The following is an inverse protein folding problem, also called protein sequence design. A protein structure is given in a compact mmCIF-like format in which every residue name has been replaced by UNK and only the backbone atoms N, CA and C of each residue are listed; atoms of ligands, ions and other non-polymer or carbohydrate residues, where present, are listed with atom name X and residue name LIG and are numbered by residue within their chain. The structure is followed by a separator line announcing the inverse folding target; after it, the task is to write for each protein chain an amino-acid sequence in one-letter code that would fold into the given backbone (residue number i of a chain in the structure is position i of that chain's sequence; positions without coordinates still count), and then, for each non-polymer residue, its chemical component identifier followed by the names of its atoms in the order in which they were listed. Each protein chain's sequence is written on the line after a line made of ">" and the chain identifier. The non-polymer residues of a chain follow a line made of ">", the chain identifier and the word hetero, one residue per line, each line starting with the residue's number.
data_IF_319533293315
#
_entry.id   IF_319533293315
#
_cell.length_a   1.000
_cell.length_b   1.000
_cell.length_c   1.000
_cell.angle_alpha   90.00
_cell.angle_beta   90.00
_cell.angle_gamma   90.00
#
_symmetry.space_group_name_H-M   'P 1'
#
loop_
_entity.id
_entity.type
_entity.pdbx_description
1 polymer ?
#
# COMPACT_ATOMS: atom_id res chain seq x y z
N UNK A 1 -20.54 -33.11 -30.98
CA UNK A 1 -20.12 -33.05 -29.52
C UNK A 1 -18.76 -32.54 -29.12
N UNK A 2 -18.33 -31.63 -28.65
CA UNK A 2 -18.92 -30.74 -27.94
C UNK A 2 -17.46 -28.86 -28.36
N UNK A 3 -18.02 -28.44 -28.72
CA UNK A 3 -17.58 -26.79 -29.13
C UNK A 3 -17.74 -25.98 -27.60
N UNK A 4 -16.37 -25.76 -26.99
CA UNK A 4 -16.34 -24.82 -25.94
C UNK A 4 -15.50 -24.14 -25.86
N UNK A 5 -15.24 -23.34 -26.76
CA UNK A 5 -14.59 -22.10 -27.24
C UNK A 5 -16.10 -21.01 -27.34
N UNK A 6 -16.71 -20.99 -26.47
CA UNK A 6 -17.92 -19.72 -26.33
C UNK A 6 -16.64 -18.54 -25.93
N UNK A 7 -16.67 -17.92 -27.12
CA UNK A 7 -16.26 -16.50 -27.01
C UNK A 7 -17.17 -15.88 -25.60
N UNK A 8 -16.58 -15.20 -25.11
CA UNK A 8 -17.50 -14.00 -23.86
C UNK A 8 -16.89 -12.47 -25.33
N UNK A 9 -17.67 -12.43 -25.73
CA UNK A 9 -18.19 -11.14 -26.81
C UNK A 9 -17.74 -9.81 -26.29
N UNK A 10 -17.39 -9.77 -25.26
CA UNK A 10 -17.09 -7.94 -25.16
C UNK A 10 -15.65 -8.05 -25.31
N UNK A 11 -15.19 -6.84 -26.14
CA UNK A 11 -14.07 -6.32 -26.37
C UNK A 11 -13.48 -5.60 -25.02
N UNK A 12 -13.08 -6.39 -23.76
CA UNK A 12 -11.98 -6.21 -22.95
C UNK A 12 -11.98 -4.63 -23.22
N UNK A 13 -11.72 -3.78 -22.19
CA UNK A 13 -11.72 -2.11 -22.76
C UNK A 13 -10.51 -1.80 -23.21
N UNK A 14 -9.92 -2.04 -23.76
CA UNK A 14 -8.46 -1.54 -24.78
C UNK A 14 -7.59 -0.77 -24.06
N UNK A 15 -6.65 -0.59 -24.51
CA UNK A 15 -5.57 0.75 -24.13
C UNK A 15 -6.30 2.16 -24.49
N UNK A 16 -7.23 1.95 -25.42
CA UNK A 16 -8.04 3.31 -25.69
C UNK A 16 -8.69 4.13 -24.44
N UNK A 17 -9.43 2.76 -23.88
CA UNK A 17 -10.45 2.92 -22.94
C UNK A 17 -9.67 3.46 -21.36
N UNK A 18 -8.74 2.78 -20.93
CA UNK A 18 -7.82 3.15 -20.16
C UNK A 18 -7.80 4.67 -20.73
N UNK A 19 -6.89 4.98 -21.78
CA UNK A 19 -6.66 6.82 -22.10
C UNK A 19 -8.32 7.28 -22.03
N UNK A 20 -9.05 6.87 -22.60
CA UNK A 20 -10.27 7.35 -22.66
C UNK A 20 -11.07 8.13 -20.79
N UNK A 21 -10.70 6.82 -19.96
CA UNK A 21 -11.29 6.96 -18.62
C UNK A 21 -10.18 8.26 -17.48
N UNK A 22 -8.58 7.98 -18.13
CA UNK A 22 -8.05 8.90 -17.62
C UNK A 22 -8.20 10.62 -18.29
N UNK A 23 -8.78 10.82 -19.44
CA UNK A 23 -8.92 11.58 -19.69
C UNK A 23 -10.29 12.59 -19.20
N UNK A 24 -11.37 11.74 -18.86
CA UNK A 24 -12.30 11.86 -18.99
C UNK A 24 -12.50 11.95 -17.32
N UNK A 25 -11.60 11.71 -16.18
CA UNK A 25 -11.19 11.83 -14.55
C UNK A 25 -11.69 10.91 -14.27
N UNK A 26 -11.99 9.68 -14.48
CA UNK A 26 -13.05 8.83 -14.03
C UNK A 26 -12.00 7.95 -12.95
N UNK A 27 -11.63 8.15 -12.11
CA UNK A 27 -9.92 7.83 -11.60
C UNK A 27 -10.55 6.65 -10.66
N UNK A 28 -11.91 6.09 -10.04
CA UNK A 28 -12.24 4.60 -9.33
C UNK A 28 -12.87 4.25 -10.69
N UNK A 29 -12.82 4.40 -12.13
CA UNK A 29 -13.22 3.61 -13.18
C UNK A 29 -11.68 3.20 -13.38
N UNK A 30 -11.11 3.67 -13.20
CA UNK A 30 -9.68 3.86 -14.07
C UNK A 30 -9.21 2.96 -12.74
N UNK A 31 -8.92 2.95 -11.50
CA UNK A 31 -8.15 2.26 -10.70
C UNK A 31 -8.89 0.60 -10.76
N UNK A 32 -10.23 0.98 -11.39
CA UNK A 32 -11.07 -0.73 -11.69
C UNK A 32 -10.34 -1.15 -12.54
N UNK A 33 -10.44 -0.48 -13.98
CA UNK A 33 -9.58 -1.06 -15.02
C UNK A 33 -8.18 -1.33 -14.96
N UNK A 34 -7.49 -0.50 -14.00
CA UNK A 34 -5.72 -1.46 -13.82
C UNK A 34 -5.85 -2.62 -12.72
N UNK A 35 -6.84 -2.74 -12.45
CA UNK A 35 -7.11 -3.73 -10.81
C UNK A 35 -7.22 -5.20 -12.02
N UNK A 36 -8.03 -4.84 -13.16
CA UNK A 36 -8.70 -5.88 -14.20
C UNK A 36 -7.79 -6.13 -15.14
N UNK A 37 -6.49 -5.29 -15.27
CA UNK A 37 -5.53 -5.49 -15.92
C UNK A 37 -4.25 -5.88 -15.42
N UNK A 38 -4.02 -6.40 -13.99
CA UNK A 38 -3.28 -6.50 -12.96
C UNK A 38 -2.16 -5.85 -13.35
N UNK A 39 -2.55 -4.75 -13.57
CA UNK A 39 -1.33 -3.26 -13.38
C UNK A 39 -1.23 -2.54 -12.07
N UNK A 40 -1.57 -3.25 -11.09
CA UNK A 40 -1.49 -2.92 -9.85
C UNK A 40 -0.67 -1.86 -9.35
N UNK A 41 0.84 -1.49 -9.55
CA UNK A 41 1.26 -0.02 -9.62
C UNK A 41 0.52 0.92 -10.13
N UNK A 42 -0.03 0.75 -11.31
CA UNK A 42 -1.06 2.00 -11.81
C UNK A 42 -1.88 2.42 -11.00
N UNK A 43 -2.61 1.28 -11.01
CA UNK A 43 -3.95 1.12 -9.89
C UNK A 43 -3.59 1.79 -8.72
N UNK A 44 -2.25 1.91 -7.53
CA UNK A 44 -1.66 2.39 -6.65
C UNK A 44 -1.20 3.19 -6.82
N UNK A 45 -0.58 4.35 -7.65
CA UNK A 45 -0.47 5.45 -7.81
C UNK A 45 -1.94 6.58 -8.14
N UNK A 46 -2.31 5.61 -9.10
CA UNK A 46 -3.76 6.45 -8.77
C UNK A 46 -4.25 7.25 -8.20
N UNK A 47 -4.87 6.18 -7.02
CA UNK A 47 -5.65 5.94 -5.81
C UNK A 47 -4.80 6.92 -5.22
N UNK A 48 -3.29 7.64 -5.17
CA UNK A 48 -1.87 8.05 -4.09
C UNK A 48 -2.19 9.41 -4.94
N UNK A 49 -2.57 9.62 -6.12
CA UNK A 49 -2.64 11.12 -6.48
C UNK A 49 -3.80 11.54 -6.72
N UNK A 50 -4.82 10.83 -6.48
CA UNK A 50 -6.42 11.24 -6.79
C UNK A 50 -7.18 10.42 -5.38
N UNK A 51 -7.04 11.00 -4.87
CA UNK A 51 -7.56 9.77 -3.24
C UNK A 51 -8.56 10.49 -2.39
N UNK A 52 -9.52 11.64 -2.86
CA UNK A 52 -10.68 12.22 -3.29
C UNK A 52 -12.04 10.95 -3.61
N UNK A 53 -11.38 10.53 -4.76
CA UNK A 53 -12.15 10.15 -5.81
C UNK A 53 -12.00 8.89 -6.11
N UNK A 54 -10.90 7.89 -5.82
CA UNK A 54 -10.08 6.54 -6.31
C UNK A 54 -9.74 5.96 -4.90
N UNK A 55 -9.32 6.55 -3.67
CA UNK A 55 -9.00 5.72 -2.36
C UNK A 55 -10.65 5.22 -1.94
N UNK A 56 -9.99 3.87 -1.60
CA UNK A 56 -10.54 2.97 -0.99
C UNK A 56 -10.08 2.34 -0.15
N UNK A 57 -10.33 2.18 1.40
CA UNK A 57 -9.08 1.53 2.41
C UNK A 57 -9.07 -0.31 2.67
N UNK A 58 -10.34 -0.81 1.65
CA UNK A 58 -10.05 -2.03 1.73
C UNK A 58 -9.34 -2.23 0.56
N UNK A 59 -9.63 -1.71 -0.80
CA UNK A 59 -9.33 -1.84 -1.87
C UNK A 59 -7.90 -1.69 -2.26
N UNK A 60 -7.39 -0.56 -1.66
CA UNK A 60 -6.00 -0.44 -1.93
C UNK A 60 -4.94 -1.29 -0.70
N UNK A 61 -5.69 -1.88 0.38
CA UNK A 61 -4.65 -3.34 1.03
C UNK A 61 -4.73 -4.18 0.06
N UNK A 62 -5.73 -4.42 -0.51
CA UNK A 62 -5.40 -5.68 -0.98
C UNK A 62 -5.17 -5.66 -2.70
N UNK A 63 -4.97 -4.46 -3.24
CA UNK A 63 -4.21 -3.86 -4.24
C UNK A 63 -2.46 -3.79 -3.69
N UNK A 64 -2.25 -3.20 -3.05
CA UNK A 64 -0.89 -3.01 -2.68
C UNK A 64 -0.15 -4.23 -2.14
N UNK A 65 -0.49 -5.23 -1.62
CA UNK A 65 -0.01 -6.43 -1.59
C UNK A 65 0.36 -7.45 -2.71
N UNK A 66 -0.74 -6.97 -3.82
CA UNK A 66 -0.38 -7.84 -5.46
C UNK A 66 1.25 -6.53 -6.30
N UNK A 67 1.22 -5.55 -5.46
CA UNK A 67 2.40 -4.96 -6.59
C UNK A 67 3.53 -5.45 -6.15
N UNK A 68 4.74 -6.15 -7.29
CA UNK A 68 5.80 -6.27 -7.31
C UNK A 68 6.86 -5.27 -6.92
N UNK A 69 6.88 -3.69 -7.39
CA UNK A 69 7.78 -2.37 -6.63
C UNK A 69 7.72 -2.19 -5.59
N UNK A 70 8.70 -2.51 -4.38
CA UNK A 70 8.76 -1.95 -3.16
C UNK A 70 9.10 -0.82 -3.18
N UNK A 71 9.18 0.11 -3.91
CA UNK A 71 9.30 1.57 -3.92
C UNK A 71 7.62 1.92 -3.57
N UNK A 72 7.08 1.74 -4.05
CA UNK A 72 5.34 2.21 -4.29
C UNK A 72 5.06 1.61 -2.82
N UNK A 73 5.47 0.68 -1.49
CA UNK A 73 5.40 0.75 -0.35
C UNK A 73 5.85 1.89 0.30
N UNK A 74 6.95 2.37 0.26
CA UNK A 74 7.71 3.73 0.81
C UNK A 74 6.75 4.89 0.49
N UNK A 75 6.30 5.00 -0.76
CA UNK A 75 5.46 5.98 -1.03
C UNK A 75 3.79 5.87 -0.79
N UNK A 76 3.35 4.62 -0.48
CA UNK A 76 1.85 4.07 0.47
C UNK A 76 2.33 4.86 1.70
N UNK A 77 3.27 4.48 2.26
CA UNK A 77 3.92 4.77 3.63
C UNK A 77 3.63 6.71 4.33
N UNK A 78 4.33 7.31 3.30
CA UNK A 78 4.44 8.37 2.86
C UNK A 78 3.16 9.01 2.90
N UNK A 79 2.07 8.42 2.09
CA UNK A 79 1.10 8.99 1.52
C UNK A 79 -0.11 8.84 2.87
N UNK A 80 0.03 7.75 3.47
CA UNK A 80 -0.80 7.23 4.89
C UNK A 80 -0.42 7.82 6.05
N UNK A 81 1.03 8.25 6.19
CA UNK A 81 1.66 9.74 6.94
C UNK A 81 0.61 10.71 7.10
N UNK A 82 0.50 11.45 5.97
CA UNK A 82 0.40 12.71 5.42
C UNK A 82 -0.99 12.82 5.33
N UNK A 83 -1.84 11.88 5.29
CA UNK A 83 -3.10 11.73 4.79
C UNK A 83 -4.20 10.72 5.60
N UNK A 84 -3.59 9.80 6.21
CA UNK A 84 -4.34 8.63 6.52
C UNK A 84 -3.61 8.20 8.00
N UNK A 85 -2.87 9.45 8.99
CA UNK A 85 -1.92 8.47 9.81
C UNK A 85 -2.75 7.97 10.70
N UNK A 86 -4.18 7.75 11.27
CA UNK A 86 -4.40 6.59 12.02
C UNK A 86 -4.48 5.21 11.37
N UNK A 87 -4.52 4.89 10.15
CA UNK A 87 -4.54 3.34 9.11
C UNK A 87 -2.99 3.00 8.82
N UNK A 88 -2.00 4.05 9.00
CA UNK A 88 -0.79 3.37 8.66
C UNK A 88 -0.25 1.99 9.44
N UNK A 89 -0.84 1.73 10.75
CA UNK A 89 -0.36 0.22 11.24
C UNK A 89 -1.02 -0.54 10.58
N UNK A 90 -2.20 -0.43 10.13
CA UNK A 90 -3.20 -1.45 9.50
C UNK A 90 -2.12 -2.01 8.02
N UNK A 91 -1.80 -0.61 7.43
CA UNK A 91 -1.09 -0.90 6.05
C UNK A 91 0.18 -1.49 6.02
N UNK A 92 0.89 -1.34 7.29
CA UNK A 92 1.94 -2.41 7.70
C UNK A 92 2.60 -3.52 7.90
N UNK A 93 0.96 -3.82 8.25
CA UNK A 93 0.96 -5.26 8.75
C UNK A 93 0.46 -6.14 7.54
N UNK A 94 -0.03 -5.20 6.76
CA UNK A 94 -0.68 -6.03 5.42
C UNK A 94 0.86 -6.49 4.62
N UNK A 95 1.20 -5.31 4.33
CA UNK A 95 3.12 -5.34 3.76
C UNK A 95 4.09 -5.81 4.44
N UNK A 96 3.70 -6.04 5.99
CA UNK A 96 4.88 -6.71 6.73
C UNK A 96 5.43 -8.25 5.83
N UNK A 97 4.99 -9.15 5.10
CA UNK A 97 5.44 -9.98 4.80
C UNK A 97 6.61 -9.68 4.10
N UNK A 98 6.83 -8.38 3.13
CA UNK A 98 7.68 -8.30 2.16
C UNK A 98 8.29 -6.90 2.17
N UNK A 99 8.51 -6.06 3.25
CA UNK A 99 8.93 -5.06 3.97
C UNK A 99 10.25 -5.45 4.63
N UNK A 100 10.99 -4.52 3.61
CA UNK A 100 12.63 -4.34 4.95
C UNK A 100 11.71 -3.74 5.91
N UNK A 101 12.15 -4.48 7.21
CA UNK A 101 11.70 -3.97 8.67
C UNK A 101 13.00 -3.25 8.98
N UNK A 102 14.14 -3.15 8.57
CA UNK A 102 15.38 -1.90 8.67
C UNK A 102 15.17 -0.98 8.24
N UNK A 103 14.64 -0.83 7.20
CA UNK A 103 14.44 0.12 5.86
C UNK A 103 13.52 1.20 6.47
N UNK A 104 12.26 0.04 6.53
CA UNK A 104 10.65 0.82 7.24
C UNK A 104 11.28 2.25 8.70
N UNK A 105 12.31 0.66 9.35
CA UNK A 105 11.78 1.45 11.02
C UNK A 105 13.20 2.58 10.40
N UNK A 106 14.09 2.69 9.55
CA UNK A 106 14.91 3.94 9.10
C UNK A 106 13.70 5.08 8.25
N UNK A 107 12.39 4.87 7.70
CA UNK A 107 11.91 5.57 7.20
C UNK A 107 10.83 6.86 8.33
N UNK A 108 10.47 6.01 9.40
CA UNK A 108 9.84 5.96 10.33
C UNK A 108 10.88 7.01 11.06
N UNK A 109 11.97 6.49 11.14
CA UNK A 109 12.45 7.12 12.50
C UNK A 109 13.01 8.79 11.95
N UNK A 110 13.40 8.81 11.15
CA UNK A 110 14.13 10.10 10.11
C UNK A 110 12.49 11.03 9.49
N UNK A 111 11.46 10.40 9.58
CA UNK A 111 10.26 11.09 9.98
C UNK A 111 10.02 11.60 11.33
N UNK A 112 10.48 11.01 12.26
CA UNK A 112 10.19 11.31 13.63
C UNK A 112 8.67 11.11 13.97
N UNK A 113 8.10 9.73 13.59
CA UNK A 113 7.08 9.33 13.32
C UNK A 113 6.89 8.05 14.08
N UNK A 114 7.88 7.42 14.58
CA UNK A 114 8.23 5.84 15.27
C UNK A 114 6.82 5.47 16.44
N UNK A 115 6.54 6.85 17.40
CA UNK A 115 5.87 5.92 17.95
C UNK A 115 4.61 5.79 17.04
N UNK A 116 4.28 6.66 16.15
CA UNK A 116 2.83 6.18 15.29
C UNK A 116 2.92 4.83 15.34
N UNK A 117 4.17 3.98 14.80
CA UNK A 117 4.33 2.68 13.94
C UNK A 117 4.41 1.66 15.59
N UNK A 118 4.69 2.04 16.43
CA UNK A 118 4.84 0.90 17.81
C UNK A 118 4.00 -0.24 17.78
N UNK A 119 2.80 -0.26 16.85
CA UNK A 119 1.58 -1.34 16.73
C UNK A 119 2.45 -2.66 16.12
N UNK A 120 2.49 -1.75 14.76
CA UNK A 120 3.45 -2.29 13.81
C UNK A 120 5.06 -3.08 14.09
N UNK A 121 5.97 -2.13 15.10
CA UNK A 121 7.48 -2.97 15.65
C UNK A 121 7.03 -3.82 16.29
N UNK A 122 5.82 -4.00 17.71
CA UNK A 122 5.81 -5.07 18.66
C UNK A 122 5.24 -6.31 17.28
N UNK A 123 4.73 -5.91 16.29
CA UNK A 123 3.94 -7.44 15.67
C UNK A 123 5.17 -8.00 15.09
N UNK A 124 6.03 -6.98 14.56
CA UNK A 124 7.71 -7.47 13.57
C UNK A 124 8.68 -8.30 14.82
N UNK A 125 8.16 -7.72 16.08
CA UNK A 125 9.69 -7.96 17.21
C UNK A 125 10.26 -9.47 17.21
N UNK A 126 8.99 -10.16 16.65
CA UNK A 126 9.13 -11.84 16.56
C UNK A 126 11.02 -12.55 15.68
N UNK A 127 11.02 -11.40 14.56
CA UNK A 127 11.45 -11.88 13.82
C UNK A 127 12.95 -11.61 14.02
N UNK A 128 13.38 -11.19 15.53
CA UNK A 128 14.77 -11.41 15.95
C UNK A 128 15.62 -9.96 15.32
N UNK A 129 14.77 -9.17 14.48
CA UNK A 129 15.44 -7.77 13.90
C UNK A 129 16.16 -6.93 15.00
N UNK A 130 17.75 -6.95 15.15
CA UNK A 130 18.15 -6.26 15.98
C UNK A 130 17.53 -4.63 16.10
N UNK A 131 17.62 -4.23 14.63
CA UNK A 131 17.63 -2.60 14.31
C UNK A 131 15.79 -2.76 15.14
N UNK A 132 15.01 -3.21 14.58
CA UNK A 132 13.73 -3.64 15.39
C UNK A 132 13.52 -2.76 17.25
N UNK A 133 14.36 -4.19 17.55
CA UNK A 133 14.52 -4.78 18.82
C UNK A 133 15.09 -3.72 19.46
N UNK A 134 16.16 -2.69 18.60
CA UNK A 134 16.60 -1.54 19.77
C UNK A 134 15.81 0.12 19.51
N UNK A 135 15.47 -0.11 18.47
CA UNK A 135 14.13 0.90 18.30
C UNK A 135 12.39 1.21 19.19
N UNK A 136 12.40 -0.35 19.51
CA UNK A 136 11.24 -0.26 20.62
C UNK A 136 11.90 -0.44 21.96
N UNK A 137 13.37 -0.72 22.05
CA UNK A 137 13.93 -0.38 23.35
C UNK A 137 13.53 1.40 23.90
N UNK A 138 14.28 1.45 22.82
CA UNK A 138 14.42 3.31 22.84
C UNK A 138 13.23 3.27 22.99
N UNK A 139 12.24 3.37 22.50
CA UNK A 139 10.75 4.07 22.78
C UNK A 139 10.13 3.94 23.83
N UNK A 140 10.33 2.46 24.65
CA UNK A 140 9.49 2.27 25.43
C UNK A 140 10.07 2.84 27.05
N UNK A 141 11.49 3.22 26.86
CA UNK A 141 12.42 3.65 27.69
C UNK A 141 11.88 5.42 27.82
N UNK A 142 11.73 6.05 26.72
CA UNK A 142 11.19 6.67 26.53
C UNK A 142 9.43 7.48 26.57
N UNK A 143 9.29 6.51 27.04
CA UNK A 143 7.28 6.49 27.39
C UNK A 143 7.65 6.25 28.83
N UNK A 144 8.68 5.66 29.40
CA UNK A 144 9.04 5.20 31.20
C UNK A 144 9.55 6.11 31.61
N UNK A 145 9.85 7.61 31.41
CA UNK A 145 10.61 8.90 31.88
C UNK A 145 9.73 9.01 32.88
N UNK A 146 9.99 8.57 33.90
CA UNK A 146 9.41 8.69 35.11
C UNK A 146 9.13 10.23 35.59
#
# INVERSE_FOLDING_TARGET
>A
MHAWHKLDPRPWPSRQVLRAAEQAHLWAELVFLYDKYEEYDSAVLTMINHPADAWKEGQFKDIITKVANVELFYKASQFYLDYKSLLINDLLLVLAPRLDHTGTFGFFSKAGQLPLVKPYLRSVQGHNNKSVNEALNHLLTEEEDY
#
